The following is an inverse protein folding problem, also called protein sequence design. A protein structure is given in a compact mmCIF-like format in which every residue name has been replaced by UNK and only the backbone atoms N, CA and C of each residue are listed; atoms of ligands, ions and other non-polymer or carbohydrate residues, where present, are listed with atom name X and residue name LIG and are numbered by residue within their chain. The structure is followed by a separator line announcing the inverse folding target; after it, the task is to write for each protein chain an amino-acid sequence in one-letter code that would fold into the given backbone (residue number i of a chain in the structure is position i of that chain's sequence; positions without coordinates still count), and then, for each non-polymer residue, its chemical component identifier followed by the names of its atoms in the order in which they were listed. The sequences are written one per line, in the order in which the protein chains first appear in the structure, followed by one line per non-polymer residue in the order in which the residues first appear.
data_IF_197983142695
#
_entry.id   IF_197983142695
#
_cell.length_a   1.000
_cell.length_b   1.000
_cell.length_c   1.000
_cell.angle_alpha   90.00
_cell.angle_beta   90.00
_cell.angle_gamma   90.00
#
_symmetry.space_group_name_H-M   'P 1'
#
loop_
_entity.id
_entity.type
_entity.pdbx_description
1 polymer ?
#
# COMPACT_ATOMS: atom_id res chain seq x y z
N UNK A 1 -11.31 19.16 -7.65
CA UNK A 1 -10.55 18.08 -8.71
C UNK A 1 -9.01 18.58 -7.81
N UNK A 2 -8.34 18.15 -7.08
CA UNK A 2 -7.15 18.38 -6.44
C UNK A 2 -6.04 17.63 -7.54
N UNK A 3 -5.40 18.44 -7.70
CA UNK A 3 -3.98 17.98 -8.91
C UNK A 3 -3.29 17.21 -7.82
N UNK A 4 -2.65 16.12 -8.49
CA UNK A 4 -1.46 15.22 -7.73
C UNK A 4 -0.82 15.49 -8.33
N UNK A 5 0.43 16.30 -7.94
CA UNK A 5 1.67 16.58 -8.32
C UNK A 5 2.17 15.29 -8.70
N UNK A 6 2.68 14.59 -9.49
CA UNK A 6 3.66 13.16 -9.88
C UNK A 6 5.11 13.78 -10.07
N UNK A 7 5.54 13.84 -8.65
CA UNK A 7 7.13 13.86 -8.90
C UNK A 7 7.42 12.53 -8.67
N UNK A 8 8.38 12.01 -9.11
CA UNK A 8 8.95 10.20 -8.72
C UNK A 8 10.42 11.08 -8.12
N UNK A 9 10.15 11.42 -6.85
CA UNK A 9 11.43 12.07 -5.82
C UNK A 9 11.71 10.50 -5.20
N UNK A 10 13.34 11.49 -5.90
CA UNK A 10 14.49 10.21 -5.29
C UNK A 10 13.69 9.91 -3.76
N UNK A 11 13.44 8.92 -2.96
CA UNK A 11 13.51 8.55 -2.01
C UNK A 11 14.39 9.35 -0.65
N UNK A 12 14.47 10.11 -0.08
CA UNK A 12 15.37 10.71 -0.05
C UNK A 12 15.73 10.73 2.33
N UNK A 13 14.68 10.22 2.73
CA UNK A 13 14.63 9.75 3.69
C UNK A 13 14.65 8.15 4.30
N UNK A 14 14.94 7.79 5.04
CA UNK A 14 14.47 6.34 5.82
C UNK A 14 13.25 6.40 6.00
N UNK A 15 12.97 4.83 5.60
CA UNK A 15 11.74 4.55 6.02
C UNK A 15 11.43 3.96 7.02
N UNK A 16 10.35 4.39 7.68
CA UNK A 16 9.70 4.23 9.28
C UNK A 16 9.61 2.98 9.29
N UNK A 17 8.74 2.80 8.24
CA UNK A 17 7.23 1.76 8.04
C UNK A 17 6.53 1.62 6.64
N UNK A 18 6.06 0.37 5.61
CA UNK A 18 5.00 0.46 5.14
C UNK A 18 3.97 -0.56 5.49
N UNK A 19 3.04 0.04 4.77
CA UNK A 19 2.08 -1.16 4.92
C UNK A 19 1.05 -1.09 3.34
N UNK A 20 0.21 -2.27 2.90
CA UNK A 20 -1.02 -2.46 1.90
C UNK A 20 -1.80 -1.25 2.78
N UNK A 21 -2.12 -0.48 1.74
CA UNK A 21 -3.53 0.69 1.98
C UNK A 21 -4.86 0.43 0.67
N UNK A 22 -6.05 -0.64 1.48
CA UNK A 22 -6.48 -1.00 0.23
C UNK A 22 -7.37 0.37 0.00
N UNK A 23 -7.87 1.27 0.58
CA UNK A 23 -8.03 2.63 0.23
C UNK A 23 -7.22 3.08 -0.89
N UNK A 24 -6.29 3.33 -1.18
CA UNK A 24 -5.31 3.72 -2.31
C UNK A 24 -4.96 2.59 -3.28
N UNK A 25 -5.39 0.99 -3.10
CA UNK A 25 -5.12 -0.29 -3.97
C UNK A 25 -3.24 -0.21 -3.83
N UNK A 26 -2.72 0.16 -3.21
CA UNK A 26 -1.13 0.01 -2.84
C UNK A 26 -0.03 0.28 -2.02
N UNK A 27 0.73 -0.02 -1.87
CA UNK A 27 1.63 0.17 -0.94
C UNK A 27 1.85 1.63 -0.36
N UNK A 28 1.96 1.65 0.98
CA UNK A 28 2.05 2.96 1.59
C UNK A 28 3.29 2.88 2.19
N UNK A 29 4.48 3.84 1.69
CA UNK A 29 5.50 3.99 2.63
C UNK A 29 5.64 5.13 3.54
N UNK A 30 5.88 5.26 4.79
CA UNK A 30 5.74 6.39 5.61
C UNK A 30 7.22 6.73 5.92
N UNK A 31 7.88 8.24 5.55
CA UNK A 31 9.22 8.08 5.91
C UNK A 31 9.79 8.77 6.80
N UNK A 32 10.72 9.24 7.57
CA UNK A 32 11.35 10.10 8.66
C UNK A 32 10.99 11.59 8.55
N UNK A 33 11.14 12.03 7.33
CA UNK A 33 11.10 13.48 6.89
C UNK A 33 9.51 13.96 6.88
N UNK A 34 8.64 13.25 7.24
CA UNK A 34 7.05 13.92 7.32
C UNK A 34 6.21 13.47 5.81
N UNK A 35 7.27 13.12 5.12
CA UNK A 35 6.48 12.20 3.50
C UNK A 35 6.45 10.84 3.59
N UNK A 36 5.71 10.83 2.60
CA UNK A 36 4.37 9.68 2.59
C UNK A 36 4.75 9.05 0.97
N UNK A 37 5.06 7.66 1.03
CA UNK A 37 5.08 7.31 -1.02
C UNK A 37 3.87 6.38 -1.15
N UNK A 38 3.39 6.00 -2.38
CA UNK A 38 2.57 5.03 -2.50
C UNK A 38 3.11 4.79 -3.97
N UNK A 39 3.49 3.20 -3.95
CA UNK A 39 3.66 2.36 -4.94
C UNK A 39 1.99 1.52 -4.94
N UNK A 40 1.79 1.54 -6.85
CA UNK A 40 0.82 0.98 -7.10
C UNK A 40 1.06 0.10 -7.91
N UNK A 41 0.41 -1.15 -8.40
CA UNK A 41 0.47 -2.12 -9.68
C UNK A 41 0.73 -1.54 -11.07
N UNK A 42 1.33 -2.04 -11.99
CA UNK A 42 0.95 -1.39 -13.54
C UNK A 42 1.94 -0.17 -13.50
N UNK A 43 2.69 0.06 -12.35
CA UNK A 43 3.71 1.40 -12.66
C UNK A 43 5.21 1.27 -12.55
N UNK A 44 5.84 -0.21 -12.86
CA UNK A 44 6.94 -0.57 -13.00
C UNK A 44 7.73 -0.28 -11.77
N UNK A 45 7.20 -0.53 -10.48
CA UNK A 45 8.17 -0.14 -9.33
C UNK A 45 7.80 1.32 -8.87
N UNK A 46 7.81 1.84 -9.49
CA UNK A 46 7.89 3.27 -9.43
C UNK A 46 6.56 4.23 -7.73
N UNK A 47 7.74 4.40 -6.62
CA UNK A 47 6.86 4.72 -6.01
C UNK A 47 7.26 6.61 -5.92
N UNK A 48 5.38 7.06 -5.73
CA UNK A 48 4.98 8.83 -6.09
C UNK A 48 4.93 9.12 -4.58
N UNK A 49 5.19 10.37 -4.58
CA UNK A 49 4.53 10.97 -3.17
C UNK A 49 3.11 11.13 -3.20
N UNK A 50 3.16 10.99 -1.98
CA UNK A 50 1.73 10.46 -1.89
C UNK A 50 0.59 11.37 -0.88
N UNK A 51 1.38 11.70 -0.12
CA UNK A 51 1.23 12.82 1.00
C UNK A 51 2.46 13.33 1.60
N UNK A 52 2.31 14.53 2.63
CA UNK A 52 2.96 15.06 3.18
C UNK A 52 2.69 15.74 4.65
N UNK A 53 3.27 16.08 6.11
CA UNK A 53 2.74 16.47 7.16
C UNK A 53 2.52 17.54 6.88
N UNK A 54 1.28 18.41 7.33
CA UNK A 54 1.62 19.54 7.18
C UNK A 54 2.10 20.36 8.17
N UNK A 55 2.89 21.40 7.44
CA UNK A 55 3.67 22.70 7.89
C UNK A 55 3.37 22.85 9.69
N UNK A 56 2.22 22.54 10.10
CA UNK A 56 1.89 23.40 11.21
C UNK A 56 2.21 22.07 12.56
N UNK A 57 2.14 20.92 12.24
CA UNK A 57 2.06 19.85 12.32
C UNK A 57 3.44 19.40 12.82
N UNK A 58 4.31 19.01 14.18
CA UNK A 58 5.72 19.13 14.62
C UNK A 58 6.08 17.65 14.23
N UNK A 59 6.90 17.34 13.71
CA UNK A 59 7.40 16.05 13.11
C UNK A 59 7.38 14.93 14.24
N UNK A 60 7.70 15.21 15.46
CA UNK A 60 7.62 14.19 16.29
C UNK A 60 6.34 14.06 16.30
N UNK A 61 5.44 14.71 16.31
CA UNK A 61 3.87 14.46 16.91
C UNK A 61 2.99 13.90 15.63
N UNK A 62 3.82 14.17 14.50
CA UNK A 62 3.51 13.82 13.21
C UNK A 62 4.17 12.17 13.17
N UNK A 63 5.18 11.91 13.57
CA UNK A 63 5.61 10.50 13.68
C UNK A 63 4.87 9.83 14.30
N UNK A 64 4.61 10.13 15.86
CA UNK A 64 3.97 9.30 16.68
C UNK A 64 2.66 8.86 16.16
N UNK A 65 1.62 10.01 15.62
CA UNK A 65 0.36 9.55 15.05
C UNK A 65 0.80 8.82 14.30
N UNK A 66 1.47 8.62 13.03
CA UNK A 66 1.66 7.61 11.97
C UNK A 66 1.88 6.18 12.62
N UNK A 67 2.60 6.19 13.70
CA UNK A 67 2.94 4.81 14.69
C UNK A 67 2.24 4.23 14.93
N UNK A 68 0.96 5.29 15.55
CA UNK A 68 -0.13 4.55 16.65
C UNK A 68 -1.16 4.19 14.94
N UNK A 69 -1.09 4.74 14.66
CA UNK A 69 -2.09 4.51 13.29
C UNK A 69 -2.03 3.16 12.72
N UNK A 70 -0.58 3.18 12.33
CA UNK A 70 -0.22 1.40 11.91
C UNK A 70 -0.09 0.37 12.97
N UNK A 71 -0.04 1.07 14.07
CA UNK A 71 -0.21 -0.47 15.48
C UNK A 71 -1.12 -0.78 15.39
N UNK A 72 -2.79 -0.20 14.75
CA UNK A 72 -3.93 -0.51 14.59
C UNK A 72 -4.56 -1.34 13.98
N UNK A 73 -3.38 -1.79 11.93
CA UNK A 73 -3.76 -2.27 11.17
C UNK A 73 -3.58 -3.49 11.23
N UNK A 74 -4.52 -4.40 10.43
CA UNK A 74 -4.68 -6.04 10.84
C UNK A 74 -2.87 -6.36 10.23
N UNK A 75 -2.53 -7.58 10.68
CA UNK A 75 -0.97 -7.94 10.28
C UNK A 75 -0.93 -8.18 8.72
N UNK A 76 -2.23 -8.79 8.09
CA UNK A 76 -1.87 -8.84 6.85
C UNK A 76 -1.42 -7.56 5.61
N UNK A 77 -1.76 -6.13 6.24
CA UNK A 77 -1.45 -4.76 5.81
C UNK A 77 -0.40 -4.47 6.29
N UNK A 78 0.52 -4.90 7.21
CA UNK A 78 1.66 -4.42 7.54
C UNK A 78 2.91 -5.69 7.48
N UNK A 79 2.09 -6.71 6.65
CA UNK A 79 3.49 -8.14 6.63
C UNK A 79 3.64 -7.71 4.97
N UNK A 80 2.97 -7.13 4.36
CA UNK A 80 3.46 -7.31 2.59
C UNK A 80 4.34 -6.06 2.91
N UNK A 81 5.55 -6.59 2.02
CA UNK A 81 6.81 -5.73 1.70
C UNK A 81 7.01 -5.13 0.60
N UNK A 82 6.04 -6.48 -0.42
CA UNK A 82 6.12 -6.21 -1.89
C UNK A 82 4.50 -6.03 -2.55
N UNK A 83 4.58 -6.19 -3.42
CA UNK A 83 3.13 -6.03 -4.64
C UNK A 83 3.62 -7.15 -5.12
N UNK A 84 2.67 -8.34 -5.38
CA UNK A 84 2.61 -8.93 -6.85
C UNK A 84 3.26 -8.41 -8.00
N UNK A 85 3.84 -9.44 -8.94
CA UNK A 85 4.16 -8.42 -10.34
C UNK A 85 3.20 -8.54 -11.05
N UNK A 86 3.36 -7.15 -11.78
CA UNK A 86 2.56 -6.89 -13.17
C UNK A 86 1.94 -8.33 -13.95
N UNK A 87 3.06 -9.43 -14.08
CA UNK A 87 2.45 -10.92 -14.61
C UNK A 87 1.59 -11.76 -13.65
N UNK A 88 1.99 -12.07 -12.46
CA UNK A 88 0.94 -12.68 -11.30
C UNK A 88 -0.63 -11.74 -11.31
N UNK A 89 -0.67 -10.53 -11.69
CA UNK A 89 -1.61 -9.96 -11.67
C UNK A 89 -2.27 -10.01 -12.68
N UNK A 90 -1.74 -10.08 -13.78
CA UNK A 90 -3.09 -10.08 -14.85
C UNK A 90 -3.04 -11.70 -14.85
N UNK A 91 -1.98 -12.83 -14.93
CA UNK A 91 -2.50 -14.19 -14.51
C UNK A 91 -3.96 -14.07 -13.54
N UNK A 92 -4.00 -13.46 -12.46
CA UNK A 92 -4.89 -13.76 -11.44
C UNK A 92 -6.46 -13.40 -11.95
N UNK A 93 -6.21 -11.93 -12.88
CA UNK A 93 -7.49 -11.51 -13.28
C UNK A 93 -8.11 -11.99 -14.46
N UNK A 94 -6.96 -13.14 -15.06
CA UNK A 94 -7.86 -14.09 -16.33
C UNK A 94 -8.04 -15.08 -15.77
N UNK A 95 -7.43 -15.93 -14.25
CA UNK A 95 -7.04 -17.03 -14.03
C UNK A 95 -8.32 -17.23 -13.17
N UNK A 96 -9.58 -17.88 -12.69
CA UNK A 96 -10.69 -17.82 -11.73
C UNK A 96 -10.25 -18.13 -10.31
N UNK A 97 -9.00 -17.56 -9.95
CA UNK A 97 -8.24 -18.26 -8.95
C UNK A 97 -7.20 -16.97 -8.65
N UNK A 98 -6.90 -16.56 -7.34
CA UNK A 98 -6.73 -15.61 -6.92
C UNK A 98 -5.86 -16.37 -4.95
N UNK A 99 -4.98 -15.14 -5.01
CA UNK A 99 -4.27 -15.19 -3.77
C UNK A 99 -4.79 -13.92 -3.03
N UNK A 100 -4.54 -13.90 -1.61
CA UNK A 100 -4.98 -13.33 -0.39
C UNK A 100 -3.47 -12.91 -0.16
N UNK A 101 -3.21 -11.38 0.32
CA UNK A 101 -1.97 -10.78 0.99
C UNK A 101 -1.24 -11.60 2.08
N UNK A 102 -2.05 -12.79 2.93
CA UNK A 102 -1.64 -13.62 3.55
C UNK A 102 -1.46 -15.15 3.21
N UNK A 103 -2.00 -15.27 1.54
CA UNK A 103 -1.23 -16.25 1.01
C UNK A 103 -2.58 -17.47 0.71
N UNK A 104 -4.00 -17.26 1.03
CA UNK A 104 -4.98 -18.40 0.57
C UNK A 104 -5.40 -17.84 -0.86
N UNK A 105 -5.39 -18.89 -1.32
CA UNK A 105 -6.24 -19.17 -2.56
C UNK A 105 -7.49 -19.26 -2.40
N UNK A 106 -8.26 -18.22 -2.89
CA UNK A 106 -9.72 -18.05 -3.41
C UNK A 106 -10.05 -17.55 -4.21
N UNK A 107 -11.27 -16.91 -4.82
CA UNK A 107 -11.69 -16.18 -5.74
C UNK A 107 -11.39 -15.20 -6.02
N UNK A 108 -11.17 -14.31 -7.50
CA UNK A 108 -10.48 -13.22 -7.60
C UNK A 108 -11.08 -12.07 -6.80
N UNK A 109 -12.10 -12.07 -6.76
CA UNK A 109 -13.28 -11.17 -6.00
C UNK A 109 -14.04 -11.61 -4.22
N UNK A 110 -13.21 -12.39 -4.06
CA UNK A 110 -13.49 -13.13 -2.74
C UNK A 110 -12.60 -12.47 -1.58
N UNK A 111 -13.01 -13.37 -0.10
CA UNK A 111 -12.13 -12.63 0.81
C UNK A 111 -11.97 -14.53 1.72
N UNK A 112 -11.02 -14.73 2.28
CA UNK A 112 -10.71 -15.25 2.78
C UNK A 112 -11.49 -15.45 4.20
N UNK A 113 -11.72 -17.16 5.13
CA UNK A 113 -12.54 -17.34 6.30
C UNK A 113 -11.68 -16.23 7.54
N UNK A 114 -10.73 -15.64 7.27
CA UNK A 114 -10.25 -14.94 8.43
C UNK A 114 -9.96 -13.24 8.15
N UNK A 115 -11.29 -12.94 6.99
CA UNK A 115 -11.67 -11.77 6.53
C UNK A 115 -10.35 -11.25 5.26
N UNK A 116 -9.57 -11.58 5.09
CA UNK A 116 -8.33 -11.35 4.41
C UNK A 116 -9.33 -10.98 2.75
N UNK A 117 -8.83 -10.16 2.01
CA UNK A 117 -9.33 -9.87 0.60
C UNK A 117 -8.64 -10.06 -0.06
N UNK A 118 -9.09 -10.74 -1.47
CA UNK A 118 -8.02 -11.15 -2.74
C UNK A 118 -6.74 -9.87 -2.51
N UNK A 119 -5.73 -10.28 -3.41
CA UNK A 119 -5.24 -9.18 -4.08
C UNK A 119 -5.52 -8.40 -4.86
N UNK A 120 -6.71 -8.75 -5.61
CA UNK A 120 -7.25 -7.67 -6.96
C UNK A 120 -8.13 -6.99 -6.20
N UNK A 121 -9.10 -7.59 -4.75
CA UNK A 121 -9.77 -6.57 -4.11
C UNK A 121 -8.95 -5.61 -3.34
N UNK A 122 -8.02 -5.98 -3.09
CA UNK A 122 -6.82 -4.95 -2.05
C UNK A 122 -6.20 -4.06 -2.78
N UNK A 123 -6.11 -4.11 -4.02
CA UNK A 123 -5.25 -3.57 -5.05
C UNK A 123 -6.31 -2.85 -5.93
N UNK A 124 -7.50 -2.89 -5.92
CA UNK A 124 -8.60 -1.99 -7.04
C UNK A 124 -8.48 -2.24 -7.90
N UNK A 125 -8.21 -3.27 -8.44
CA UNK A 125 -8.41 -4.15 -9.63
C UNK A 125 -9.43 -4.87 -10.22
N UNK A 126 -10.58 -4.99 -9.08
CA UNK A 126 -11.78 -5.49 -8.90
C UNK A 126 -13.05 -5.02 -8.33
#
# INVERSE_FOLDING_TARGET
MNEVTTEAGAVSAPELFRYLCPEHGGLVSIREDGRSYLLRPFKDGVWIKFAEKKPEVPLEKWRANKRAAFALLPYWQTSVTDLPDDATLNRWLVDGVCETPDGDEIEPDGTSWKGVPSWLVALKLM
#
